data_IF_478131812128
#
_entry.id   IF_478131812128
#
_cell.length_a   1.000
_cell.length_b   1.000
_cell.length_c   1.000
_cell.angle_alpha   90.00
_cell.angle_beta   90.00
_cell.angle_gamma   90.00
#
_symmetry.space_group_name_H-M   'P 1'
#
loop_
_entity.id
_entity.type
_entity.pdbx_description
1 polymer ?
#
# COMPACT_ATOMS: atom_id res chain seq x y z
N UNK A 1 -5.28 -10.64 -32.87
CA UNK A 1 -5.78 -10.76 -31.66
C UNK A 1 -7.01 -9.56 -31.36
N UNK A 2 -8.06 -9.30 -31.84
CA UNK A 2 -8.92 -8.66 -31.47
C UNK A 2 -8.95 -7.80 -30.00
N UNK A 3 -8.93 -7.50 -28.91
CA UNK A 3 -9.15 -6.74 -27.72
C UNK A 3 -10.94 -6.21 -27.60
N UNK A 4 -11.65 -7.11 -27.55
CA UNK A 4 -12.88 -6.72 -27.63
C UNK A 4 -13.13 -6.11 -25.56
N UNK A 5 -13.14 -4.83 -25.89
CA UNK A 5 -13.34 -3.91 -25.14
C UNK A 5 -14.65 -3.65 -24.62
N UNK A 6 -15.15 -4.71 -23.38
CA UNK A 6 -16.58 -4.38 -22.84
C UNK A 6 -16.63 -2.96 -22.37
N UNK A 7 -17.88 -2.48 -23.13
CA UNK A 7 -18.05 -1.61 -22.16
C UNK A 7 -19.12 -1.72 -21.26
N UNK A 8 -19.38 -1.34 -20.19
CA UNK A 8 -19.91 -1.30 -18.96
C UNK A 8 -20.54 0.44 -18.81
N UNK A 9 -22.07 0.31 -18.55
CA UNK A 9 -22.65 1.43 -18.48
C UNK A 9 -22.77 1.13 -16.69
N UNK A 10 -22.25 2.45 -16.12
CA UNK A 10 -21.94 2.28 -14.84
C UNK A 10 -23.81 3.39 -14.48
N UNK A 11 -24.33 2.73 -12.91
CA UNK A 11 -25.58 3.20 -12.71
C UNK A 11 -25.38 4.63 -12.32
N UNK A 12 -26.59 5.44 -12.37
CA UNK A 12 -26.84 7.30 -12.11
C UNK A 12 -26.05 7.36 -10.83
N UNK A 13 -26.15 6.51 -9.35
CA UNK A 13 -25.38 7.25 -8.44
C UNK A 13 -23.86 6.25 -8.65
N UNK A 14 -23.72 6.11 -9.41
CA UNK A 14 -21.65 6.17 -9.94
C UNK A 14 -21.06 7.22 -9.28
N UNK A 15 -20.33 7.50 -9.25
CA UNK A 15 -19.39 8.56 -9.09
C UNK A 15 -17.65 8.44 -9.98
N UNK A 16 -17.36 9.09 -10.43
CA UNK A 16 -15.88 8.93 -10.69
C UNK A 16 -14.81 9.63 -9.83
N UNK A 17 -13.85 8.97 -9.35
CA UNK A 17 -13.10 9.16 -8.33
C UNK A 17 -11.65 9.72 -9.05
N UNK A 18 -11.05 10.36 -8.79
CA UNK A 18 -9.84 10.58 -9.05
C UNK A 18 -8.74 9.97 -8.25
N UNK A 19 -7.69 9.21 -8.90
CA UNK A 19 -7.22 8.60 -8.52
C UNK A 19 -5.46 8.83 -9.27
N UNK A 20 -4.74 8.79 -8.39
CA UNK A 20 -3.26 8.82 -8.30
C UNK A 20 -2.53 7.61 -7.94
N UNK A 21 -1.54 6.99 -9.04
CA UNK A 21 -0.77 5.80 -8.54
C UNK A 21 0.59 6.15 -7.95
N UNK A 22 0.93 5.59 -7.28
CA UNK A 22 2.29 6.04 -6.48
C UNK A 22 3.60 4.78 -6.52
N UNK A 23 4.81 4.58 -6.77
CA UNK A 23 5.40 3.79 -6.72
C UNK A 23 6.39 3.77 -5.58
N UNK A 24 6.54 2.85 -4.35
CA UNK A 24 7.11 3.42 -3.62
C UNK A 24 8.18 2.27 -2.91
N UNK A 25 9.54 2.05 -2.97
CA UNK A 25 10.37 0.95 -2.62
C UNK A 25 11.12 1.31 -1.60
N UNK A 26 10.80 0.21 -0.54
CA UNK A 26 11.64 0.29 0.55
C UNK A 26 12.63 -1.12 0.59
N UNK A 27 13.91 -0.97 1.02
CA UNK A 27 14.76 -2.22 0.79
C UNK A 27 14.45 -2.73 -0.16
N UNK A 28 14.20 -4.42 -0.53
CA UNK A 28 14.25 -5.21 -1.81
C UNK A 28 12.12 -4.82 -1.82
N UNK A 29 11.86 -4.05 -1.11
CA UNK A 29 10.32 -4.70 -1.55
C UNK A 29 9.38 -3.44 -2.21
N UNK A 30 8.67 -3.34 -2.99
CA UNK A 30 8.22 -3.00 -4.08
C UNK A 30 6.56 -2.59 -3.46
N UNK A 31 5.93 -1.17 -2.86
CA UNK A 31 4.70 -0.71 -3.09
C UNK A 31 3.94 0.12 -4.02
N UNK A 32 2.73 -0.59 -4.32
CA UNK A 32 2.14 0.64 -5.04
C UNK A 32 1.12 1.24 -3.95
N UNK A 33 1.24 2.41 -4.14
CA UNK A 33 0.23 3.50 -3.57
C UNK A 33 -0.79 4.05 -4.60
N UNK A 34 -2.08 3.53 -3.84
CA UNK A 34 -3.19 4.35 -4.71
C UNK A 34 -3.72 5.77 -3.71
N UNK A 35 -3.88 6.91 -4.39
CA UNK A 35 -4.67 7.75 -3.59
C UNK A 35 -5.55 8.25 -4.33
N UNK A 36 -7.12 8.55 -3.69
CA UNK A 36 -8.08 8.43 -4.35
C UNK A 36 -8.58 10.01 -3.60
N UNK A 37 -9.24 10.61 -4.32
CA UNK A 37 -10.34 11.85 -4.08
C UNK A 37 -11.75 11.08 -4.28
N UNK A 38 -12.76 11.72 -2.89
CA UNK A 38 -14.21 11.73 -3.20
C UNK A 38 -14.81 12.66 -3.93
N UNK A 39 -15.89 12.63 -3.97
CA UNK A 39 -16.76 13.15 -4.20
C UNK A 39 -17.09 14.79 -3.53
N UNK A 40 -16.65 14.65 -2.02
CA UNK A 40 -16.58 15.46 -0.75
C UNK A 40 -15.66 16.35 -0.68
N UNK A 41 -13.95 16.02 -2.17
CA UNK A 41 -12.84 16.31 -1.64
C UNK A 41 -12.10 16.10 -0.66
N UNK A 42 -12.63 14.91 -0.67
CA UNK A 42 -11.21 14.23 0.73
C UNK A 42 -10.45 12.88 -0.24
N UNK A 43 -9.48 12.97 0.69
CA UNK A 43 -8.72 11.77 0.39
C UNK A 43 -8.31 10.56 1.61
N UNK A 44 -8.09 9.78 0.80
CA UNK A 44 -7.59 8.20 1.55
C UNK A 44 -6.47 7.75 0.31
N UNK A 45 -5.11 6.98 1.47
CA UNK A 45 -4.44 6.61 0.33
C UNK A 45 -4.46 5.18 0.77
N UNK A 46 -4.12 4.02 -0.34
CA UNK A 46 -3.77 2.54 0.38
C UNK A 46 -3.03 1.97 -0.69
N UNK A 47 -1.78 1.45 0.27
CA UNK A 47 -0.82 0.64 -0.09
C UNK A 47 -0.75 -0.74 -0.37
N UNK A 48 -0.40 -1.10 -1.39
CA UNK A 48 -0.46 -2.94 -1.20
C UNK A 48 1.42 -3.14 -1.96
N UNK A 49 1.77 -4.51 -1.53
CA UNK A 49 3.11 -4.71 -2.07
C UNK A 49 2.43 -5.57 -3.41
N UNK A 50 3.85 -4.68 -3.98
CA UNK A 50 3.03 -5.69 -5.91
C UNK A 50 4.35 -7.15 -6.03
N UNK A 51 5.07 -7.58 -4.88
CA UNK A 51 5.96 -8.50 -5.32
C UNK A 51 6.22 -8.94 -3.89
N UNK A 52 4.81 -9.54 -3.36
CA UNK A 52 4.49 -10.48 -2.01
C UNK A 52 3.54 -11.31 -2.60
N UNK A 53 3.45 -12.75 -2.44
CA UNK A 53 2.37 -13.72 -2.74
C UNK A 53 1.42 -13.76 -1.61
N UNK A 54 1.62 -12.51 -0.16
CA UNK A 54 0.54 -12.41 0.13
C UNK A 54 0.09 -11.02 -0.13
N UNK A 55 -1.14 -10.50 0.36
CA UNK A 55 -1.64 -9.87 -0.28
C UNK A 55 -2.52 -8.57 1.24
N UNK A 56 -1.20 -7.84 1.16
CA UNK A 56 -1.48 -6.80 2.66
C UNK A 56 -2.06 -5.66 2.37
N UNK A 57 -2.78 -4.56 3.13
CA UNK A 57 -3.64 -3.23 2.47
C UNK A 57 -3.10 -2.24 3.57
N UNK A 58 -2.43 -1.47 3.10
CA UNK A 58 -1.87 -0.35 4.08
C UNK A 58 -2.84 1.18 3.76
N UNK A 59 -4.02 1.14 4.36
CA UNK A 59 -4.71 2.02 4.24
C UNK A 59 -4.62 3.41 5.23
N UNK A 60 -4.84 4.44 4.50
CA UNK A 60 -5.00 5.69 5.30
C UNK A 60 -6.22 6.18 6.27
N UNK A 61 -6.55 6.73 6.96
CA UNK A 61 -7.58 7.61 7.45
C UNK A 61 -8.21 8.46 5.84
N UNK A 62 -9.55 8.79 6.01
CA UNK A 62 -9.92 9.83 5.13
C UNK A 62 -9.87 11.07 5.82
N UNK A 63 -8.91 11.76 5.04
CA UNK A 63 -8.43 13.25 5.49
C UNK A 63 -9.16 14.28 4.42
N UNK A 64 -8.83 15.87 4.87
CA UNK A 64 -8.67 16.74 3.84
C UNK A 64 -7.35 16.75 2.61
N UNK A 65 -6.56 16.49 3.11
CA UNK A 65 -5.07 16.84 3.10
C UNK A 65 -4.86 15.55 2.28
N UNK A 66 -4.65 15.81 0.97
CA UNK A 66 -4.19 14.34 -0.24
C UNK A 66 -2.22 14.07 0.45
N UNK A 67 -1.56 15.23 1.16
CA UNK A 67 -0.37 14.74 1.60
C UNK A 67 -0.16 13.96 2.58
N UNK A 68 -1.16 14.25 3.69
CA UNK A 68 -1.07 13.96 4.84
C UNK A 68 -1.97 12.33 4.64
N UNK A 69 -3.09 12.40 4.08
CA UNK A 69 -3.46 11.05 3.63
C UNK A 69 -1.88 9.37 2.99
N UNK A 70 -1.10 9.95 1.71
CA UNK A 70 0.06 9.24 1.56
C UNK A 70 0.73 9.46 2.58
N UNK A 71 1.17 9.79 3.66
CA UNK A 71 2.17 9.96 4.88
C UNK A 71 1.47 8.95 5.92
N UNK A 72 0.01 8.79 5.69
CA UNK A 72 -0.33 7.85 6.81
C UNK A 72 -0.09 6.38 6.13
N UNK A 73 -0.14 6.61 4.59
CA UNK A 73 -0.68 5.10 4.21
C UNK A 73 0.98 4.54 4.54
N UNK A 74 1.96 5.32 3.83
CA UNK A 74 3.90 5.26 3.81
C UNK A 74 4.32 5.19 5.32
N UNK A 75 3.51 5.59 6.46
CA UNK A 75 4.14 5.41 8.22
C UNK A 75 3.80 3.43 8.43
N UNK A 76 2.30 3.27 8.23
CA UNK A 76 2.13 1.93 8.64
C UNK A 76 2.99 1.01 7.41
N UNK A 77 3.46 0.76 6.36
CA UNK A 77 4.29 0.40 5.30
C UNK A 77 5.46 0.14 6.44
N UNK A 78 6.19 1.38 6.68
CA UNK A 78 7.22 1.45 7.16
C UNK A 78 7.48 0.60 8.47
N UNK A 79 6.58 0.91 9.08
CA UNK A 79 6.31 0.46 10.08
C UNK A 79 5.69 -0.91 10.30
N UNK A 80 5.73 -1.54 9.63
CA UNK A 80 5.19 -3.17 8.95
C UNK A 80 6.84 -4.10 8.53
N UNK A 81 7.42 -3.46 7.59
CA UNK A 81 8.61 -3.42 7.25
C UNK A 81 9.40 -3.45 8.03
N UNK A 82 9.77 -2.13 8.78
CA UNK A 82 10.68 -2.81 10.29
C UNK A 82 10.39 -3.15 11.48
N UNK A 83 9.38 -3.47 11.62
CA UNK A 83 9.02 -5.31 12.46
C UNK A 83 9.02 -6.51 12.18
N UNK A 84 8.92 -6.54 10.36
CA UNK A 84 9.12 -7.67 9.70
C UNK A 84 10.82 -8.17 9.96
N UNK A 85 11.40 -7.07 10.10
CA UNK A 85 13.43 -6.86 9.71
C UNK A 85 13.92 -7.98 11.30
N UNK A 86 13.01 -7.16 12.01
CA UNK A 86 13.36 -6.91 13.62
C UNK A 86 12.97 -8.77 13.86
N UNK A 87 12.16 -9.32 13.42
CA UNK A 87 12.05 -10.59 13.79
C UNK A 87 12.61 -11.72 12.80
N UNK A 88 13.16 -11.58 11.77
CA UNK A 88 13.97 -12.30 11.35
C UNK A 88 15.83 -12.17 11.75
N UNK A 89 16.08 -11.46 12.61
CA UNK A 89 17.24 -10.90 13.46
C UNK A 89 17.70 -11.94 14.38
N UNK A 90 16.35 -12.42 14.99
CA UNK A 90 16.45 -13.22 16.54
C UNK A 90 16.40 -14.73 16.07
N UNK A 91 17.00 -15.42 15.71
CA UNK A 91 18.12 -16.61 15.77
C UNK A 91 19.18 -17.58 15.18
N UNK A 92 19.71 -16.25 15.49
CA UNK A 92 21.34 -17.14 15.36
C UNK A 92 21.66 -17.38 16.76
N UNK A 93 21.17 -18.25 17.41
CA UNK A 93 21.49 -18.82 18.84
C UNK A 93 23.22 -19.38 18.35
N UNK A 94 24.16 -18.69 18.52
CA UNK A 94 25.55 -19.23 18.52
C UNK A 94 25.70 -20.51 19.61
N UNK A 95 25.35 -21.46 19.47
CA UNK A 95 25.90 -21.98 20.08
C UNK A 95 27.51 -22.23 20.71
N UNK A 96 28.04 -21.45 20.91
CA UNK A 96 29.47 -21.13 22.21
C UNK A 96 29.22 -21.50 22.92
N UNK A 97 29.97 -22.91 23.06
CA UNK A 97 31.36 -23.03 24.51
C UNK A 97 30.76 -24.63 24.90
N UNK A 98 32.17 -25.27 24.44
CA UNK A 98 33.18 -25.36 24.82
C UNK A 98 33.18 -26.86 25.78
N UNK A 99 33.54 -28.12 25.17
CA UNK A 99 34.84 -28.95 26.01
C UNK A 99 34.05 -30.70 24.59
#
# INVERSE_FOLDING_TARGET
MSDHWKSLTLREDANLLKKEIYTYQIGADTFEIELFETVQSEYYAIGTPTNSDLLYIFGSAVVKDPALALDQAIKKINREHDQTEIQFVGEDGTDFSLD
#
